data_IF_801541888810
#
_entry.id   IF_801541888810
#
_cell.length_a   1.000
_cell.length_b   1.000
_cell.length_c   1.000
_cell.angle_alpha   90.00
_cell.angle_beta   90.00
_cell.angle_gamma   90.00
#
_symmetry.space_group_name_H-M   'P 1'
#
loop_
_entity.id
_entity.type
_entity.pdbx_description
1 polymer ?
#
# COMPACT_ATOMS: atom_id res chain seq x y z
N UNK A 1 59.53 -1.00 -32.76
CA UNK A 1 58.49 -2.11 -32.18
C UNK A 1 58.36 -1.94 -30.58
N UNK A 2 57.20 -1.66 -30.57
CA UNK A 2 56.22 -2.89 -29.61
C UNK A 2 56.38 -2.84 -28.30
N UNK A 3 55.94 -2.17 -27.24
CA UNK A 3 54.55 -2.38 -26.59
C UNK A 3 53.96 -1.58 -25.65
N UNK A 4 52.49 -1.17 -25.52
CA UNK A 4 51.60 -1.57 -24.46
C UNK A 4 51.67 -1.39 -23.64
N UNK A 5 50.83 -0.17 -23.35
CA UNK A 5 50.13 0.26 -22.15
C UNK A 5 49.49 -0.73 -21.45
N UNK A 6 48.98 -1.32 -20.56
CA UNK A 6 47.71 -2.04 -19.67
C UNK A 6 47.44 -1.04 -19.19
N UNK A 7 46.02 -0.92 -20.09
CA UNK A 7 45.39 -0.11 -18.95
C UNK A 7 43.80 -1.12 -18.61
N UNK A 8 44.77 -1.52 -17.25
CA UNK A 8 43.79 -2.28 -16.30
C UNK A 8 42.30 -2.09 -16.39
N UNK A 9 41.09 -1.82 -16.70
CA UNK A 9 39.75 -1.67 -16.45
C UNK A 9 39.10 -2.20 -15.50
N UNK A 10 39.47 -1.77 -14.32
CA UNK A 10 38.32 -2.00 -12.48
C UNK A 10 37.16 -1.59 -12.82
N UNK A 11 36.22 -2.77 -13.62
CA UNK A 11 34.88 -2.36 -13.42
C UNK A 11 34.50 -3.34 -11.44
N UNK A 12 34.43 -1.86 -11.02
CA UNK A 12 33.65 -2.72 -9.73
C UNK A 12 31.96 -2.51 -10.09
N UNK A 13 31.59 -3.38 -9.72
CA UNK A 13 30.33 -4.42 -10.15
C UNK A 13 29.66 -3.07 -9.01
N UNK A 14 28.46 -2.26 -9.50
CA UNK A 14 27.67 -1.70 -8.44
C UNK A 14 26.39 -3.04 -8.62
N UNK A 15 26.62 -4.18 -7.93
CA UNK A 15 25.60 -4.40 -7.30
C UNK A 15 24.60 -3.77 -6.67
N UNK A 16 23.74 -2.92 -6.32
CA UNK A 16 23.29 -1.82 -6.47
C UNK A 16 22.20 -2.45 -5.17
N UNK A 17 22.48 -1.49 -3.65
CA UNK A 17 22.13 -2.38 -2.51
C UNK A 17 20.28 -1.78 -2.98
N UNK A 18 19.74 -1.60 -3.71
CA UNK A 18 18.61 -1.23 -4.18
C UNK A 18 17.44 -2.75 -4.13
N UNK A 19 18.40 -3.57 -5.27
CA UNK A 19 17.90 -5.33 -5.09
C UNK A 19 17.49 -5.20 -4.19
N UNK A 20 18.08 -5.35 -2.64
CA UNK A 20 18.03 -6.02 -1.66
C UNK A 20 17.27 -5.61 -0.87
N UNK A 21 16.30 -4.05 -1.32
CA UNK A 21 15.16 -3.62 -0.22
C UNK A 21 13.90 -3.80 -0.86
N UNK A 22 13.88 -4.40 -2.68
CA UNK A 22 12.71 -4.67 -2.85
C UNK A 22 11.99 -5.64 -2.42
N UNK A 23 10.92 -5.74 -2.28
CA UNK A 23 9.98 -6.97 -1.90
C UNK A 23 9.81 -7.46 -3.36
N UNK A 24 10.10 -9.09 -3.32
CA UNK A 24 9.55 -10.36 -4.31
C UNK A 24 7.90 -10.13 -4.59
N UNK A 25 7.41 -9.74 -5.17
CA UNK A 25 5.47 -9.42 -5.66
C UNK A 25 5.18 -10.04 -6.49
N UNK A 26 3.93 -10.53 -6.39
CA UNK A 26 3.37 -11.69 -7.31
C UNK A 26 1.97 -11.50 -6.94
N UNK A 27 0.47 -12.18 -8.12
CA UNK A 27 -0.37 -11.76 -8.44
C UNK A 27 -0.56 -10.62 -8.28
N UNK A 28 -0.36 -9.70 -9.05
CA UNK A 28 -0.63 -8.11 -9.08
C UNK A 28 -2.29 -8.15 -8.99
N UNK A 29 -3.13 -7.32 -8.79
CA UNK A 29 -4.48 -6.84 -9.19
C UNK A 29 -4.62 -5.28 -8.64
N UNK A 30 -5.82 -4.84 -8.91
CA UNK A 30 -6.11 -3.27 -8.29
C UNK A 30 -7.59 -3.78 -7.76
N UNK A 31 -7.76 -2.45 -7.07
CA UNK A 31 -9.22 -2.75 -6.13
C UNK A 31 -9.33 -1.03 -5.95
N UNK A 32 -10.80 -1.33 -6.28
CA UNK A 32 -11.39 0.23 -6.75
C UNK A 32 -12.42 0.41 -5.76
N UNK A 33 -12.69 1.57 -5.22
CA UNK A 33 -13.38 1.69 -3.92
C UNK A 33 -14.26 3.40 -3.56
N UNK A 34 -15.24 3.35 -3.22
CA UNK A 34 -16.17 4.66 -2.98
C UNK A 34 -15.89 4.65 -1.19
N UNK A 35 -15.75 6.27 -1.02
CA UNK A 35 -15.76 6.46 0.36
C UNK A 35 -17.20 6.41 0.83
N UNK A 36 -17.45 5.43 1.96
CA UNK A 36 -19.14 5.48 2.21
C UNK A 36 -18.96 6.54 3.65
N UNK A 37 -18.14 7.02 4.21
CA UNK A 37 -18.19 7.69 5.38
C UNK A 37 -16.86 7.99 5.51
N UNK A 38 -16.28 9.78 6.18
CA UNK A 38 -15.22 10.21 7.06
C UNK A 38 -15.97 10.96 8.34
N UNK A 39 -15.23 10.53 9.25
CA UNK A 39 -15.85 11.35 10.43
C UNK A 39 -14.73 11.25 11.50
N UNK A 40 -14.08 12.14 12.59
CA UNK A 40 -13.73 11.54 14.07
C UNK A 40 -14.67 12.03 14.95
N UNK A 41 -14.02 11.12 15.99
CA UNK A 41 -14.59 11.14 17.85
C UNK A 41 -13.75 12.07 18.45
N UNK A 42 -12.49 12.82 18.63
CA UNK A 42 -11.48 13.29 19.08
C UNK A 42 -11.36 14.82 18.61
N UNK A 43 -11.42 15.04 17.54
CA UNK A 43 -11.29 16.23 16.74
C UNK A 43 -9.69 16.24 15.91
N UNK A 44 -8.77 14.78 16.16
CA UNK A 44 -7.71 14.67 16.04
C UNK A 44 -7.23 13.34 14.26
N UNK A 45 -8.12 12.48 15.27
CA UNK A 45 -8.23 10.80 14.53
C UNK A 45 -9.22 11.33 13.55
N UNK A 46 -8.97 10.64 12.12
CA UNK A 46 -9.92 10.85 11.47
C UNK A 46 -10.13 9.12 11.24
N UNK A 47 -11.34 8.87 10.78
CA UNK A 47 -12.34 7.41 10.60
C UNK A 47 -12.68 7.53 9.58
N UNK A 48 -12.13 6.50 8.53
CA UNK A 48 -13.04 6.55 6.77
C UNK A 48 -13.10 4.97 6.91
N UNK A 49 -14.51 5.05 6.01
CA UNK A 49 -15.25 3.86 5.34
C UNK A 49 -15.19 3.85 3.73
N UNK A 50 -14.81 2.85 3.22
CA UNK A 50 -14.87 2.71 1.92
C UNK A 50 -15.19 1.24 1.81
N UNK A 51 -16.35 1.08 0.59
CA UNK A 51 -16.97 -0.27 -0.40
C UNK A 51 -16.52 -0.42 -1.64
N UNK A 52 -16.07 -1.34 -2.18
CA UNK A 52 -16.20 -1.82 -3.64
C UNK A 52 -15.17 -2.96 -3.98
N UNK A 53 -14.55 -3.52 -4.74
CA UNK A 53 -13.86 -4.62 -5.18
C UNK A 53 -12.35 -4.85 -5.57
N UNK A 54 -11.96 -6.09 -4.89
CA UNK A 54 -11.08 -5.95 -4.84
C UNK A 54 -10.37 -7.33 -5.51
N UNK A 55 -10.11 -7.28 -6.56
CA UNK A 55 -9.38 -8.56 -7.85
C UNK A 55 -10.12 -9.85 -6.99
N UNK A 56 -9.16 -10.78 -6.62
CA UNK A 56 -9.60 -11.74 -6.54
C UNK A 56 -10.24 -12.26 -4.89
N UNK A 57 -10.64 -11.23 -4.12
CA UNK A 57 -11.05 -10.70 -2.81
C UNK A 57 -12.84 -10.56 -2.68
N UNK A 58 -13.01 -10.59 -4.56
CA UNK A 58 -14.31 -9.88 -4.45
C UNK A 58 -15.31 -8.36 -3.80
N UNK A 59 -16.09 -7.97 -3.44
CA UNK A 59 -16.74 -7.49 -2.58
C UNK A 59 -15.97 -7.14 -1.36
N UNK A 60 -15.37 -5.59 -1.07
CA UNK A 60 -14.67 -5.68 -0.06
C UNK A 60 -15.06 -4.29 0.82
N UNK A 61 -15.43 -4.64 2.23
CA UNK A 61 -15.36 -3.43 2.96
C UNK A 61 -14.33 -2.86 4.11
N UNK A 62 -14.15 -1.62 4.15
CA UNK A 62 -12.85 -1.12 4.61
C UNK A 62 -13.18 -0.28 5.84
N UNK A 63 -12.44 -0.33 6.64
CA UNK A 63 -12.08 0.92 7.50
C UNK A 63 -11.13 1.26 7.82
N UNK A 64 -10.62 2.38 8.08
CA UNK A 64 -9.70 3.43 8.75
C UNK A 64 -9.94 3.84 9.81
N UNK A 65 -8.75 4.12 10.23
CA UNK A 65 -8.06 5.26 11.41
C UNK A 65 -6.79 5.49 10.61
N UNK A 66 -7.05 7.23 10.72
CA UNK A 66 -5.78 8.21 10.26
C UNK A 66 -5.22 8.69 11.25
N UNK A 67 -3.94 8.78 11.40
CA UNK A 67 -3.47 9.16 12.54
C UNK A 67 -2.39 9.87 12.22
N UNK A 68 -1.87 11.35 12.90
CA UNK A 68 -0.24 12.02 12.43
C UNK A 68 0.31 12.39 14.08
N UNK A 69 1.00 11.26 14.53
CA UNK A 69 1.47 10.76 15.95
C UNK A 69 2.53 11.75 15.88
N UNK A 70 2.83 12.33 15.02
CA UNK A 70 4.54 13.00 14.86
C UNK A 70 4.32 14.53 14.58
N UNK A 71 2.88 14.62 14.16
CA UNK A 71 2.28 16.19 13.67
C UNK A 71 3.13 16.83 12.85
N UNK A 72 3.24 16.02 11.91
CA UNK A 72 3.73 16.43 10.22
C UNK A 72 3.31 17.01 9.49
N UNK A 73 1.56 17.31 9.73
CA UNK A 73 0.14 17.47 8.93
C UNK A 73 0.31 17.27 7.85
N UNK A 74 1.03 16.81 6.91
CA UNK A 74 0.84 16.24 5.98
C UNK A 74 1.14 14.90 5.48
N UNK A 75 1.28 14.16 6.66
CA UNK A 75 1.74 12.96 5.95
C UNK A 75 1.23 12.20 7.53
N UNK A 76 1.39 10.74 7.57
CA UNK A 76 1.09 10.15 8.70
C UNK A 76 1.12 8.48 8.54
N UNK A 77 0.02 7.99 9.37
CA UNK A 77 0.38 6.50 9.95
C UNK A 77 -1.19 6.49 10.10
N UNK A 78 -1.86 4.77 9.61
CA UNK A 78 -3.22 4.49 9.82
C UNK A 78 -3.00 3.43 9.98
N UNK A 79 -3.88 2.73 10.64
CA UNK A 79 -4.21 1.24 10.85
C UNK A 79 -5.72 1.04 9.80
N UNK A 80 -6.20 -0.19 9.60
CA UNK A 80 -7.30 -0.52 9.29
C UNK A 80 -7.89 -1.71 9.23
N UNK A 81 -9.24 -2.62 8.94
CA UNK A 81 -9.42 -3.89 8.68
C UNK A 81 -9.98 -3.87 7.43
N UNK A 82 -10.09 -5.14 6.73
CA UNK A 82 -10.89 -4.94 5.36
C UNK A 82 -11.87 -6.34 5.64
N UNK A 83 -13.26 -6.44 5.39
CA UNK A 83 -13.93 -7.91 5.79
C UNK A 83 -14.22 -7.89 3.82
N UNK A 84 -14.09 -8.96 3.31
CA UNK A 84 -14.05 -9.38 1.77
C UNK A 84 -15.11 -10.60 1.73
N UNK A 85 -16.12 -10.59 1.41
CA UNK A 85 -16.97 -11.53 0.45
C UNK A 85 -16.88 -11.99 -1.44
N UNK A 86 -16.21 -13.10 -1.30
CA UNK A 86 -16.11 -13.25 -3.13
C UNK A 86 -17.23 -15.30 -3.02
N UNK A 87 -18.28 -14.94 -3.71
CA UNK A 87 -19.56 -16.13 -3.44
C UNK A 87 -19.32 -16.58 -1.93
N UNK A 88 -18.99 -18.08 -1.60
CA UNK A 88 -18.88 -18.49 0.13
C UNK A 88 -18.15 -18.18 0.58
N UNK A 89 -16.68 -17.73 0.05
CA UNK A 89 -15.14 -17.18 0.86
C UNK A 89 -15.51 -15.95 1.34
N UNK A 90 -15.37 -16.13 2.31
CA UNK A 90 -15.15 -14.95 2.99
C UNK A 90 -13.48 -14.56 3.39
N UNK A 91 -13.21 -13.31 3.56
CA UNK A 91 -11.58 -13.33 4.16
C UNK A 91 -12.12 -12.13 5.32
N UNK A 92 -10.52 -11.89 5.73
CA UNK A 92 -10.57 -10.73 6.27
C UNK A 92 -9.04 -10.19 6.73
N UNK A 93 -8.57 -8.76 6.82
CA UNK A 93 -7.49 -8.64 6.24
C UNK A 93 -7.30 -7.24 7.78
N UNK A 94 -6.17 -7.56 8.20
CA UNK A 94 -5.44 -6.14 9.30
C UNK A 94 -4.40 -5.17 8.64
N UNK A 95 -4.62 -3.95 8.03
CA UNK A 95 -3.94 -2.81 7.41
C UNK A 95 -3.44 -2.23 7.75
N UNK A 96 -1.95 -1.68 7.07
CA UNK A 96 -1.10 -1.02 8.48
C UNK A 96 -0.24 -0.18 7.63
N UNK A 97 -0.06 0.81 7.41
CA UNK A 97 0.85 1.93 6.34
C UNK A 97 0.94 3.41 6.96
N UNK A 98 1.58 4.18 5.86
CA UNK A 98 1.56 5.08 6.20
C UNK A 98 0.65 6.02 4.94
N UNK A 99 0.64 7.34 4.88
CA UNK A 99 0.02 8.41 3.84
C UNK A 99 1.00 9.47 4.07
N UNK A 100 0.74 10.18 2.49
CA UNK A 100 1.66 11.66 2.40
C UNK A 100 0.45 12.67 1.43
N UNK A 101 -0.07 13.48 2.02
CA UNK A 101 -0.86 14.75 0.92
C UNK A 101 -0.63 15.16 0.00
N UNK A 102 -0.99 14.83 -1.07
CA UNK A 102 -0.08 15.94 -2.35
C UNK A 102 -1.36 16.10 -2.92
N UNK A 103 -1.24 17.67 -2.91
CA UNK A 103 -2.38 18.35 -3.00
C UNK A 103 -3.90 18.31 -2.76
N UNK A 104 -4.77 17.44 -3.65
CA UNK A 104 -5.97 16.96 -3.42
C UNK A 104 -6.40 15.75 -2.83
N UNK A 105 -5.14 14.80 -3.13
CA UNK A 105 -5.22 13.95 -2.90
C UNK A 105 -3.80 12.88 -1.69
N UNK A 106 -4.27 11.84 -1.37
CA UNK A 106 -3.59 11.54 -0.32
C UNK A 106 -2.92 9.87 -0.79
N UNK A 107 -1.80 9.89 -0.82
CA UNK A 107 -1.25 8.61 -1.68
C UNK A 107 -0.64 7.76 -0.38
N UNK A 108 -1.32 6.69 -0.44
CA UNK A 108 -1.29 5.21 0.40
C UNK A 108 -0.24 3.80 0.49
N UNK A 109 0.54 4.21 1.19
CA UNK A 109 1.72 2.75 1.03
C UNK A 109 1.09 2.21 2.31
N UNK A 110 0.69 0.94 1.78
CA UNK A 110 0.32 -0.48 3.35
C UNK A 110 0.75 -1.73 2.82
N UNK A 111 0.85 -2.51 3.75
CA UNK A 111 1.31 -3.78 4.14
C UNK A 111 0.34 -4.61 5.02
N UNK A 112 -0.57 -5.14 4.18
CA UNK A 112 -2.06 -6.12 4.55
C UNK A 112 -1.32 -7.72 4.67
N UNK A 113 -2.39 -7.77 6.13
CA UNK A 113 -2.08 -8.86 6.83
C UNK A 113 -3.83 -9.67 6.29
N UNK A 114 -3.38 -10.73 5.42
CA UNK A 114 -5.27 -11.15 5.03
C UNK A 114 -5.08 -12.58 5.96
N UNK A 115 -6.32 -13.17 6.12
CA UNK A 115 -6.94 -14.30 6.92
C UNK A 115 -6.23 -15.69 6.29
N UNK A 116 -6.09 -15.71 4.86
CA UNK A 116 -5.98 -16.62 4.19
C UNK A 116 -4.15 -16.82 4.01
N UNK A 117 -3.19 -16.32 5.48
CA UNK A 117 -2.28 -16.10 5.34
C UNK A 117 -1.64 -15.58 4.21
N UNK A 118 -1.74 -14.66 3.37
CA UNK A 118 -1.18 -14.01 2.59
C UNK A 118 -0.75 -12.38 3.24
N UNK A 119 0.24 -12.02 3.04
CA UNK A 119 0.60 -10.91 2.83
C UNK A 119 0.36 -9.76 1.70
N UNK A 120 -0.48 -8.73 1.62
CA UNK A 120 -0.55 -7.77 0.50
C UNK A 120 0.30 -6.49 0.21
N UNK A 121 1.27 -6.13 0.16
CA UNK A 121 1.63 -4.87 -0.30
C UNK A 121 0.43 -3.86 -1.47
N UNK A 122 0.37 -3.01 -0.96
CA UNK A 122 -0.64 -2.06 -1.68
C UNK A 122 -0.22 -0.33 -2.12
N UNK A 123 -0.53 0.26 -3.33
CA UNK A 123 -0.43 1.44 -2.94
C UNK A 123 -1.83 2.22 -4.12
N UNK A 124 -1.99 3.21 -3.07
CA UNK A 124 -2.88 3.49 -3.32
C UNK A 124 -3.26 5.11 -3.61
N UNK A 125 -4.07 5.89 -4.04
CA UNK A 125 -4.56 7.05 -4.18
C UNK A 125 -5.91 7.52 -3.42
N UNK A 126 -6.61 7.74 -2.50
CA UNK A 126 -7.11 8.09 -1.79
C UNK A 126 -7.89 9.86 -2.13
N UNK A 127 -9.08 10.02 -2.68
CA UNK A 127 -9.76 11.55 -2.65
C UNK A 127 -10.82 11.80 -2.51
N UNK A 128 -10.73 12.50 -0.71
CA UNK A 128 -11.87 12.85 -0.20
C UNK A 128 -12.72 13.60 -1.25
N UNK A 129 -12.74 14.55 -2.02
CA UNK A 129 -13.13 15.45 -3.22
C UNK A 129 -14.31 14.31 -3.90
N UNK A 130 -13.44 13.03 -4.28
CA UNK A 130 -14.08 12.71 -5.29
C UNK A 130 -14.54 11.25 -4.82
N UNK A 131 -14.62 11.33 -3.67
CA UNK A 131 -14.94 9.76 -3.14
C UNK A 131 -14.29 8.23 -3.11
N UNK A 132 -13.14 8.62 -3.82
CA UNK A 132 -12.50 7.82 -4.33
C UNK A 132 -11.07 6.94 -3.79
N UNK A 133 -11.20 5.69 -3.74
CA UNK A 133 -9.75 5.00 -2.62
C UNK A 133 -9.48 4.24 -3.92
N UNK A 134 -8.46 4.37 -4.55
CA UNK A 134 -8.13 3.10 -5.30
C UNK A 134 -6.62 2.43 -5.37
N UNK A 135 -6.31 1.53 -5.49
CA UNK A 135 -4.91 0.79 -5.20
C UNK A 135 -4.62 -0.58 -6.35
N UNK A 136 -3.04 -0.24 -6.60
CA UNK A 136 -2.50 -1.14 -7.03
C UNK A 136 -1.94 -2.21 -5.95
N UNK A 137 -2.15 -3.78 -5.91
CA UNK A 137 -2.11 -4.63 -4.90
C UNK A 137 -1.06 -5.81 -5.81
N UNK A 138 -0.23 -6.02 -4.60
CA UNK A 138 0.23 -7.48 -4.93
C UNK A 138 0.63 -8.49 -3.77
N UNK A 139 0.85 -9.56 -3.96
CA UNK A 139 1.25 -10.64 -2.98
C UNK A 139 2.57 -10.70 -2.55
N UNK A 140 3.14 -10.19 -1.48
CA UNK A 140 4.51 -10.07 -1.30
C UNK A 140 4.56 -11.83 -1.10
N UNK A 141 6.10 -12.16 -1.75
CA UNK A 141 6.66 -14.07 -1.30
C UNK A 141 7.66 -13.69 -0.22
N UNK A 142 7.00 -14.12 0.68
CA UNK A 142 7.85 -14.47 1.80
C UNK A 142 8.61 -15.86 1.98
N UNK A 143 9.95 -15.99 1.68
CA UNK A 143 10.60 -16.74 1.61
C UNK A 143 10.85 -17.51 2.83
#
# INVERSE_FOLDING_TARGET
MKKILFFGLLVFSTASLADSLQPTLKNHFSADFVIDAAHTTDGVNYQVSASGDAGPYGRVYLSYVFTDKQQLGDRGEFTGHAWAQNGEDVQTATLQGVYVKQGAEFKMYTLDAVSNGKFTYAVGTLNFVEKTLSFKAADLVVE
#
